data_IF_328315171375
#
_entry.id   IF_328315171375
#
_cell.length_a   1.000
_cell.length_b   1.000
_cell.length_c   1.000
_cell.angle_alpha   90.00
_cell.angle_beta   90.00
_cell.angle_gamma   90.00
#
_symmetry.space_group_name_H-M   'P 1'
#
loop_
_entity.id
_entity.type
_entity.pdbx_description
1 polymer ?
#
# COMPACT_ATOMS: atom_id res chain seq x y z
N UNK A 1 3.51 37.90 -14.29
CA UNK A 1 4.57 37.81 -14.05
C UNK A 1 5.16 37.78 -12.43
N UNK A 2 4.83 36.30 -12.22
CA UNK A 2 6.07 35.27 -11.70
C UNK A 2 6.23 35.67 -10.58
N UNK A 3 6.38 34.97 -9.52
CA UNK A 3 7.19 34.51 -8.90
C UNK A 3 6.77 32.64 -8.64
N UNK A 4 7.60 32.16 -9.71
CA UNK A 4 8.25 30.58 -9.39
C UNK A 4 7.55 30.18 -7.73
N UNK A 5 6.55 29.09 -8.01
CA UNK A 5 6.11 28.38 -7.22
C UNK A 5 7.16 27.18 -6.92
N UNK A 6 8.15 27.47 -6.66
CA UNK A 6 9.55 26.12 -6.64
C UNK A 6 9.32 25.47 -5.88
N UNK A 7 8.34 24.39 -6.02
CA UNK A 7 8.21 22.98 -5.65
C UNK A 7 9.78 22.69 -5.29
N UNK A 8 10.88 23.04 -4.62
CA UNK A 8 12.21 22.45 -4.50
C UNK A 8 11.66 21.35 -2.95
N UNK A 9 11.31 19.86 -3.89
CA UNK A 9 11.45 18.30 -3.17
C UNK A 9 12.89 17.87 -3.03
N UNK A 10 13.26 18.37 -2.24
CA UNK A 10 14.77 18.53 -1.57
C UNK A 10 14.81 17.38 -0.55
N UNK A 11 14.72 15.87 -1.54
CA UNK A 11 15.06 14.63 -1.31
C UNK A 11 15.64 14.84 0.64
N UNK A 12 17.14 15.62 0.64
CA UNK A 12 17.46 15.93 2.04
C UNK A 12 16.47 16.30 3.34
N UNK A 13 15.88 17.57 3.02
CA UNK A 13 14.79 17.97 3.77
C UNK A 13 14.04 17.00 4.15
N UNK A 14 13.42 16.14 3.48
CA UNK A 14 12.07 15.23 3.82
C UNK A 14 12.81 14.05 4.50
N UNK A 15 14.29 13.42 4.53
CA UNK A 15 15.04 12.72 4.86
C UNK A 15 14.93 13.30 6.27
N UNK A 16 15.78 14.58 6.11
CA UNK A 16 16.49 14.85 7.75
C UNK A 16 15.05 15.29 8.59
N UNK A 17 14.05 15.86 8.18
CA UNK A 17 12.62 16.18 8.92
C UNK A 17 12.39 14.23 9.36
N UNK A 18 12.22 12.75 8.62
CA UNK A 18 11.84 11.91 9.15
C UNK A 18 12.78 11.68 10.38
N UNK A 19 14.17 11.83 9.96
CA UNK A 19 15.32 11.74 11.25
C UNK A 19 14.97 11.98 12.43
N UNK A 20 14.90 13.53 12.43
CA UNK A 20 14.21 14.57 13.08
C UNK A 20 12.67 14.11 14.59
N UNK A 21 11.74 13.41 13.43
CA UNK A 21 10.35 13.34 13.91
C UNK A 21 11.15 11.68 14.84
N UNK A 22 11.98 10.84 14.02
CA UNK A 22 12.88 9.26 14.67
C UNK A 22 13.05 9.39 15.93
N UNK A 23 13.89 10.80 16.43
CA UNK A 23 14.41 10.98 17.19
C UNK A 23 13.69 11.33 18.13
N UNK A 24 12.52 12.73 18.19
CA UNK A 24 11.29 13.04 18.89
C UNK A 24 11.07 11.97 19.51
N UNK A 25 10.39 11.10 18.84
CA UNK A 25 8.82 10.71 19.10
C UNK A 25 9.50 9.13 19.91
N UNK A 26 11.13 8.23 19.32
CA UNK A 26 11.57 7.01 19.93
C UNK A 26 10.69 5.94 18.65
N UNK A 27 9.73 6.62 17.31
CA UNK A 27 9.32 5.64 16.36
C UNK A 27 10.63 5.33 15.24
N UNK A 28 10.51 4.21 15.01
CA UNK A 28 12.28 3.94 13.96
C UNK A 28 12.01 4.73 13.10
N UNK A 29 13.04 5.64 12.05
CA UNK A 29 13.24 5.79 11.03
C UNK A 29 12.21 5.40 9.76
N UNK A 30 12.13 4.25 9.70
CA UNK A 30 11.17 3.43 8.48
C UNK A 30 9.94 3.43 8.98
N UNK A 31 9.76 3.34 10.00
CA UNK A 31 8.17 3.40 9.80
C UNK A 31 7.37 4.90 10.08
N UNK A 32 8.50 5.79 10.70
CA UNK A 32 7.80 7.13 9.72
C UNK A 32 7.92 7.34 8.66
N UNK A 33 9.13 7.06 7.75
CA UNK A 33 9.12 6.79 6.27
C UNK A 33 7.75 6.29 5.64
N UNK A 34 7.28 5.04 6.30
CA UNK A 34 6.47 4.26 5.87
C UNK A 34 4.93 5.22 5.92
N UNK A 35 4.57 5.33 7.24
CA UNK A 35 3.39 6.38 7.49
C UNK A 35 3.60 7.67 6.88
N UNK A 36 4.34 8.22 6.38
CA UNK A 36 4.21 9.89 5.22
C UNK A 36 3.79 8.92 3.93
N UNK A 37 4.61 7.54 3.41
CA UNK A 37 4.42 7.43 1.70
C UNK A 37 2.86 6.73 2.22
N UNK A 38 2.34 6.23 2.65
CA UNK A 38 1.21 5.32 2.58
C UNK A 38 0.10 6.77 2.98
N UNK A 39 0.49 8.03 3.27
CA UNK A 39 -0.53 8.54 3.63
C UNK A 39 -0.76 9.77 2.17
N UNK A 40 0.74 9.83 1.31
CA UNK A 40 0.82 10.17 -0.19
C UNK A 40 0.04 9.92 -1.24
N UNK A 41 0.71 8.22 -1.00
CA UNK A 41 0.13 7.57 -2.44
C UNK A 41 -1.22 7.70 -2.44
N UNK A 42 -1.95 7.70 -1.38
CA UNK A 42 -3.66 7.41 -2.17
C UNK A 42 -3.55 8.93 -2.52
N UNK A 43 -3.35 10.14 -2.16
CA UNK A 43 -3.97 11.64 -2.21
C UNK A 43 -3.71 12.28 -3.35
N UNK A 44 -2.73 11.80 -4.01
CA UNK A 44 -2.30 12.67 -5.37
C UNK A 44 -1.78 13.97 -5.38
N UNK A 45 -1.07 14.11 -4.71
CA UNK A 45 -0.46 15.61 -4.19
C UNK A 45 -1.00 16.66 -3.51
N UNK A 46 -2.67 16.29 -2.92
CA UNK A 46 -2.98 16.91 -2.05
C UNK A 46 -3.38 16.53 -0.36
N UNK A 47 -2.54 16.70 0.42
CA UNK A 47 -2.46 15.56 1.25
C UNK A 47 -3.92 16.31 2.14
N UNK A 48 -4.91 16.13 2.62
CA UNK A 48 -5.56 16.26 3.90
C UNK A 48 -5.97 15.50 4.42
N UNK A 49 -5.60 15.64 5.72
CA UNK A 49 -5.76 14.17 6.67
C UNK A 49 -6.78 14.60 7.45
N UNK A 50 -7.30 12.84 7.55
CA UNK A 50 -8.50 12.81 8.86
C UNK A 50 -8.04 11.67 9.04
N UNK A 51 -7.75 12.05 10.90
CA UNK A 51 -7.66 10.69 11.71
C UNK A 51 -7.77 9.33 11.34
N UNK A 52 -8.59 9.19 11.15
CA UNK A 52 -9.61 7.62 11.38
C UNK A 52 -9.04 7.60 10.11
N UNK A 53 -9.20 7.99 8.62
CA UNK A 53 -9.23 8.01 7.30
C UNK A 53 -6.97 7.60 7.21
N UNK A 54 -6.36 8.49 8.00
CA UNK A 54 -4.80 8.00 8.02
C UNK A 54 -4.00 7.26 8.44
N UNK A 55 -5.04 6.21 10.01
CA UNK A 55 -5.14 5.33 10.46
C UNK A 55 -5.10 4.13 9.65
N UNK A 56 -6.21 3.95 9.20
CA UNK A 56 -6.70 3.25 7.83
C UNK A 56 -5.67 3.01 7.09
N UNK A 57 -5.46 4.23 6.36
CA UNK A 57 -4.16 3.97 4.92
C UNK A 57 -3.41 3.32 5.33
N UNK A 58 -2.24 3.70 7.04
CA UNK A 58 -1.02 3.61 7.61
C UNK A 58 -1.28 1.75 7.55
N UNK A 59 -2.20 1.61 8.25
CA UNK A 59 -2.62 -0.05 8.68
C UNK A 59 -2.78 -1.15 7.34
N UNK A 60 -3.76 -0.31 6.16
CA UNK A 60 -3.59 -1.19 5.04
C UNK A 60 -2.18 -1.10 4.26
N UNK A 61 -1.33 -0.52 4.17
CA UNK A 61 -0.70 -0.39 3.84
C UNK A 61 0.61 -1.19 4.52
N UNK A 62 0.56 -1.16 5.82
CA UNK A 62 1.24 -2.60 6.44
C UNK A 62 0.83 -4.32 6.04
N UNK A 63 -0.52 -4.23 6.18
CA UNK A 63 -1.17 -4.97 5.76
C UNK A 63 -0.95 -5.70 4.06
N UNK A 64 -0.46 -4.45 3.56
CA UNK A 64 -0.37 -5.46 1.37
C UNK A 64 1.48 -5.03 1.17
N UNK A 65 1.78 -4.31 2.37
CA UNK A 65 3.54 -4.56 1.92
C UNK A 65 4.36 -5.19 2.64
N UNK A 66 3.68 -5.79 4.72
CA UNK A 66 4.86 -6.60 5.25
C UNK A 66 4.12 -8.08 5.31
N UNK A 67 4.88 -9.27 5.22
CA UNK A 67 4.28 -10.35 5.28
C UNK A 67 4.44 -10.91 7.08
N UNK A 68 4.41 -9.85 7.74
CA UNK A 68 4.31 -9.83 9.62
C UNK A 68 2.96 -9.51 10.12
N UNK A 69 2.92 -10.15 11.10
CA UNK A 69 1.73 -9.33 11.96
C UNK A 69 1.30 -8.30 12.41
N UNK A 70 0.57 -7.66 11.96
CA UNK A 70 0.63 -5.85 12.29
C UNK A 70 1.30 -5.14 13.45
N UNK A 71 0.69 -6.37 14.59
CA UNK A 71 1.27 -6.26 15.92
C UNK A 71 2.66 -5.81 16.31
N UNK A 72 3.62 -7.06 15.40
CA UNK A 72 4.87 -7.19 15.61
C UNK A 72 5.57 -6.58 15.22
N UNK A 73 4.90 -5.65 13.46
CA UNK A 73 5.42 -4.74 13.13
C UNK A 73 5.90 -3.40 13.62
N UNK A 74 4.45 -3.25 14.23
CA UNK A 74 4.35 -1.52 14.86
C UNK A 74 4.73 -1.82 16.25
N UNK A 75 4.89 -2.71 17.32
CA UNK A 75 5.77 -2.93 18.82
C UNK A 75 7.38 -2.99 17.81
N UNK A 76 7.67 -3.53 17.01
CA UNK A 76 9.27 -3.55 16.46
C UNK A 76 9.39 -1.99 16.47
N UNK A 77 8.69 -1.12 16.14
CA UNK A 77 9.02 0.42 15.12
C UNK A 77 8.61 1.19 16.43
N UNK A 78 8.18 0.81 17.34
CA UNK A 78 8.09 1.81 18.74
C UNK A 78 6.55 2.47 18.39
N UNK A 79 5.86 1.70 17.67
CA UNK A 79 4.35 2.13 17.89
C UNK A 79 3.49 1.22 18.79
N UNK A 80 2.81 2.11 20.05
CA UNK A 80 2.26 1.44 20.80
C UNK A 80 0.87 1.54 21.20
N UNK A 81 0.41 2.68 19.92
CA UNK A 81 -1.00 3.09 20.15
C UNK A 81 -1.57 3.80 18.83
N UNK A 82 -2.49 4.64 18.85
CA UNK A 82 -2.78 4.99 17.52
C UNK A 82 -2.38 7.07 18.08
N UNK A 83 -2.17 7.23 19.26
CA UNK A 83 -1.85 8.41 19.49
C UNK A 83 0.15 9.07 19.20
N UNK A 84 0.42 7.44 18.55
CA UNK A 84 1.95 7.57 18.14
C UNK A 84 1.85 8.02 16.64
N UNK A 85 0.80 7.48 15.64
CA UNK A 85 0.32 8.31 14.93
C UNK A 85 0.15 9.32 14.54
N UNK A 86 -0.95 9.60 15.78
CA UNK A 86 -0.66 11.23 15.78
C UNK A 86 0.12 12.14 15.73
N UNK A 87 1.04 11.70 17.08
CA UNK A 87 2.50 12.00 16.86
C UNK A 87 2.89 12.43 15.68
N UNK A 88 3.09 11.53 14.99
CA UNK A 88 4.21 11.65 13.80
C UNK A 88 3.71 12.69 12.46
N UNK A 89 2.36 12.49 12.53
CA UNK A 89 1.26 13.12 11.50
C UNK A 89 1.27 14.31 12.29
N UNK A 90 1.16 14.90 13.42
CA UNK A 90 1.60 16.15 13.99
C UNK A 90 2.66 17.29 13.42
N UNK A 91 3.87 15.92 13.81
CA UNK A 91 5.31 16.90 13.43
C UNK A 91 5.09 16.26 11.48
N UNK A 92 4.92 15.91 11.01
CA UNK A 92 5.23 15.74 9.39
C UNK A 92 4.27 17.08 9.16
N UNK A 93 3.25 17.29 9.93
CA UNK A 93 2.29 18.65 9.54
C UNK A 93 3.04 19.84 9.71
N UNK A 94 3.88 20.01 10.98
CA UNK A 94 4.65 20.68 11.56
C UNK A 94 5.70 21.24 10.39
N UNK A 95 6.25 20.06 9.89
CA UNK A 95 7.39 20.44 9.14
C UNK A 95 7.09 20.39 7.46
N UNK A 96 5.63 20.97 7.59
CA UNK A 96 5.68 21.16 6.07
C UNK A 96 5.62 19.70 5.26
N UNK A 97 5.57 18.61 5.21
CA UNK A 97 5.88 17.49 4.73
C UNK A 97 4.08 16.84 4.31
N UNK A 98 2.88 17.12 5.60
CA UNK A 98 1.67 16.95 4.85
C UNK A 98 0.78 18.17 5.45
N UNK A 99 -0.36 18.27 4.58
CA UNK A 99 -1.08 19.53 5.37
C UNK A 99 -2.51 18.78 5.55
N UNK A 100 -2.79 19.74 6.73
CA UNK A 100 -4.08 19.59 7.86
C UNK A 100 -5.20 19.71 6.90
N UNK A 101 -6.52 19.41 7.27
CA UNK A 101 -8.06 19.41 6.74
C UNK A 101 -8.02 20.48 7.96
N UNK A 102 -8.99 21.58 7.30
CA UNK A 102 -9.84 22.26 8.05
C UNK A 102 -10.73 21.63 8.86
N UNK A 103 -10.73 21.48 10.02
CA UNK A 103 -11.54 20.65 11.11
C UNK A 103 -10.94 19.22 11.69
N UNK A 104 -9.63 19.23 11.16
CA UNK A 104 -9.68 17.62 11.30
C UNK A 104 -8.54 17.71 12.86
N UNK A 105 -8.96 17.17 13.93
CA UNK A 105 -8.22 16.87 15.23
C UNK A 105 -6.98 16.06 15.41
N UNK A 106 -5.92 16.38 15.90
CA UNK A 106 -4.81 15.46 16.73
C UNK A 106 -5.68 14.62 17.89
N UNK A 107 -7.29 14.93 18.86
CA UNK A 107 -7.37 14.89 19.35
C UNK A 107 -8.41 13.38 19.20
N UNK A 108 -8.45 13.22 17.72
CA UNK A 108 -9.59 12.00 16.86
C UNK A 108 -8.44 10.69 17.33
N UNK A 109 -7.22 10.57 17.36
CA UNK A 109 -6.58 9.63 17.66
C UNK A 109 -6.49 8.70 18.54
N UNK A 110 -6.70 9.79 19.62
CA UNK A 110 -7.35 9.51 21.12
C UNK A 110 -8.04 7.86 20.80
N UNK A 111 -7.49 6.92 21.70
CA UNK A 111 -8.49 5.77 21.32
C UNK A 111 -8.56 4.65 20.43
N UNK A 112 -8.72 5.06 19.04
CA UNK A 112 -8.82 3.91 18.04
C UNK A 112 -7.77 2.80 18.41
N UNK A 113 -7.23 2.67 18.87
CA UNK A 113 -6.79 1.22 19.17
C UNK A 113 -5.78 1.39 19.49
N UNK A 114 -4.89 0.43 20.45
CA UNK A 114 -3.82 0.26 20.99
C UNK A 114 -3.11 -1.42 20.50
N UNK A 115 -1.76 -1.44 20.84
CA UNK A 115 -0.93 -2.99 19.94
C UNK A 115 -2.08 -4.04 20.58
N UNK A 116 -3.00 -4.28 21.97
CA UNK A 116 -3.27 -5.38 22.16
C UNK A 116 -4.84 -4.97 21.56
N UNK A 117 -5.36 -4.54 21.07
CA UNK A 117 -6.58 -3.77 20.19
C UNK A 117 -6.31 -4.05 18.84
N UNK A 118 -5.49 -3.91 18.67
CA UNK A 118 -5.27 -3.33 16.82
C UNK A 118 -6.01 -4.63 16.27
N UNK A 119 -6.08 -5.69 16.69
CA UNK A 119 -6.67 -6.86 15.73
C UNK A 119 -8.21 -6.86 15.44
N UNK A 120 -8.50 -6.58 16.66
CA UNK A 120 -10.72 -5.77 16.88
C UNK A 120 -10.15 -4.97 15.79
N UNK A 121 -9.43 -3.54 16.11
CA UNK A 121 -9.54 -2.55 14.91
C UNK A 121 -9.72 -2.83 13.02
N UNK A 122 -8.80 -3.76 12.93
CA UNK A 122 -8.45 -4.10 11.80
C UNK A 122 -9.92 -4.69 11.45
N UNK A 123 -10.21 -5.93 12.06
CA UNK A 123 -11.51 -6.62 11.64
C UNK A 123 -13.11 -5.46 11.70
N UNK A 124 -13.01 -4.46 12.60
CA UNK A 124 -13.91 -3.89 12.70
C UNK A 124 -14.21 -2.95 11.84
N UNK A 125 -13.38 -2.15 11.20
CA UNK A 125 -13.07 -1.37 10.13
C UNK A 125 -12.56 -2.32 8.71
N UNK A 126 -12.86 -3.42 8.77
CA UNK A 126 -12.82 -4.22 7.43
C UNK A 126 -11.58 -4.53 7.18
N UNK A 127 -10.55 -3.70 7.51
CA UNK A 127 -9.00 -3.88 6.91
C UNK A 127 -8.59 -4.94 6.12
N UNK A 128 -8.47 -5.48 5.05
CA UNK A 128 -8.32 -6.69 4.30
C UNK A 128 -7.04 -6.00 3.73
N UNK A 129 -5.94 -6.96 3.55
CA UNK A 129 -5.06 -7.35 2.68
C UNK A 129 -5.38 -7.16 1.13
N UNK A 130 -5.28 -6.21 0.60
CA UNK A 130 -5.36 -6.26 -0.82
C UNK A 130 -4.83 -7.18 -1.44
N UNK A 131 -5.14 -8.45 -1.70
CA UNK A 131 -4.19 -9.80 -2.69
C UNK A 131 -4.68 -9.08 -3.87
N UNK A 132 -3.22 -8.80 -4.46
CA UNK A 132 -2.63 -9.05 -6.12
C UNK A 132 -3.13 -10.25 -6.58
N UNK A 133 -4.05 -10.88 -6.62
CA UNK A 133 -4.98 -12.21 -7.08
C UNK A 133 -4.31 -12.38 -8.50
N UNK A 134 -4.53 -11.06 -9.07
CA UNK A 134 -4.32 -10.97 -10.46
C UNK A 134 -2.49 -11.77 -11.01
N UNK A 135 -1.77 -10.26 -10.13
CA UNK A 135 0.11 -10.74 -10.13
C UNK A 135 0.36 -12.64 -9.64
N UNK A 136 -0.50 -12.68 -8.64
CA UNK A 136 -0.38 -14.58 -8.25
C UNK A 136 -0.94 -15.20 -9.47
N UNK A 137 -2.10 -14.83 -9.85
CA UNK A 137 -2.39 -15.81 -10.65
C UNK A 137 -1.25 -16.07 -12.13
N UNK A 138 -0.93 -14.66 -12.50
CA UNK A 138 -0.22 -14.21 -13.40
C UNK A 138 1.29 -15.02 -13.58
N UNK A 139 1.71 -14.75 -12.11
CA UNK A 139 3.48 -15.36 -12.03
C UNK A 139 3.42 -16.95 -11.36
N UNK A 140 2.13 -17.40 -11.22
CA UNK A 140 1.93 -18.81 -11.21
C UNK A 140 1.52 -19.27 -12.88
N UNK A 141 0.82 -18.88 -13.45
CA UNK A 141 1.05 -19.19 -14.94
C UNK A 141 2.06 -18.82 -15.61
N UNK A 142 2.99 -18.44 -15.41
CA UNK A 142 4.39 -17.88 -15.79
C UNK A 142 5.54 -19.15 -15.38
N UNK A 143 5.78 -19.35 -14.46
CA UNK A 143 6.29 -20.53 -13.65
C UNK A 143 5.71 -21.74 -14.10
N UNK A 144 4.15 -22.21 -13.99
CA UNK A 144 4.04 -23.36 -14.37
C UNK A 144 4.46 -23.47 -16.15
N UNK A 145 4.69 -22.75 -16.90
CA UNK A 145 4.62 -22.67 -18.12
C UNK A 145 6.22 -23.11 -18.29
N UNK A 146 6.82 -22.53 -18.04
CA UNK A 146 8.47 -22.38 -17.65
C UNK A 146 9.01 -23.96 -16.77
N UNK A 147 8.25 -23.92 -16.09
CA UNK A 147 8.85 -25.26 -15.71
C UNK A 147 8.21 -26.54 -16.63
N UNK A 148 7.23 -26.14 -16.99
CA UNK A 148 6.47 -27.08 -18.72
C UNK A 148 8.19 -27.40 -19.70
N UNK A 149 8.03 -26.41 -19.95
CA UNK A 149 9.47 -25.91 -21.00
C UNK A 149 10.23 -26.60 -20.77
N UNK A 150 10.97 -26.48 -19.52
CA UNK A 150 12.25 -27.16 -18.69
C UNK A 150 12.53 -28.68 -18.78
N UNK A 151 11.03 -29.41 -18.60
CA UNK A 151 10.84 -30.61 -18.18
C UNK A 151 10.72 -31.32 -19.52
N UNK A 152 10.13 -30.61 -20.60
CA UNK A 152 10.01 -30.80 -21.86
C UNK A 152 11.62 -31.13 -22.34
N UNK A 153 12.50 -30.01 -22.01
CA UNK A 153 13.59 -30.02 -22.62
C UNK A 153 14.23 -31.34 -22.09
N UNK A 154 14.21 -31.23 -20.73
CA UNK A 154 14.96 -32.34 -19.91
C UNK A 154 14.29 -33.93 -20.12
N UNK A 155 14.06 -34.01 -21.36
CA UNK A 155 13.13 -35.32 -21.85
C UNK A 155 12.28 -36.26 -20.69
N UNK A 156 11.86 -35.67 -19.77
CA UNK A 156 10.69 -35.71 -19.20
C UNK A 156 9.40 -36.06 -19.35
N UNK A 157 9.06 -35.02 -20.36
CA UNK A 157 7.86 -34.80 -20.51
C UNK A 157 8.21 -34.93 -22.53
N UNK A 158 7.08 -34.84 -23.05
CA UNK A 158 7.15 -35.23 -24.93
C UNK A 158 7.34 -33.66 -25.33
N UNK A 159 7.95 -33.31 -25.90
CA UNK A 159 8.03 -31.73 -26.96
C UNK A 159 6.50 -31.26 -26.85
N UNK A 160 5.63 -32.17 -27.60
CA UNK A 160 4.00 -31.49 -27.57
C UNK A 160 3.70 -30.39 -26.81
N UNK A 161 4.02 -30.95 -25.30
CA UNK A 161 3.42 -30.14 -24.00
C UNK A 161 4.43 -29.05 -23.78
N UNK A 162 5.89 -29.21 -23.93
CA UNK A 162 6.62 -27.95 -24.14
C UNK A 162 6.44 -26.66 -24.99
N UNK A 163 5.95 -27.09 -26.02
CA UNK A 163 4.80 -25.49 -26.96
C UNK A 163 3.65 -25.81 -25.75
N UNK A 164 2.78 -25.98 -25.29
CA UNK A 164 1.78 -25.96 -24.44
C UNK A 164 2.33 -24.81 -23.26
N UNK A 165 3.52 -25.34 -22.33
CA UNK A 165 3.84 -25.15 -21.47
C UNK A 165 4.43 -22.94 -22.35
N UNK A 166 5.01 -23.21 -23.17
CA UNK A 166 5.20 -21.59 -24.03
C UNK A 166 3.95 -20.89 -24.09
N UNK A 167 2.54 -21.62 -24.53
CA UNK A 167 1.61 -20.96 -24.49
C UNK A 167 0.79 -20.44 -23.24
N UNK A 168 1.06 -21.15 -21.91
CA UNK A 168 1.12 -20.93 -20.39
C UNK A 168 1.72 -19.93 -19.91
N UNK A 169 3.04 -20.02 -20.40
CA UNK A 169 3.60 -19.30 -19.80
C UNK A 169 3.57 -17.44 -20.52
N UNK A 170 3.46 -17.86 -21.75
CA UNK A 170 3.20 -16.03 -22.49
C UNK A 170 1.58 -15.71 -21.82
N UNK A 171 0.88 -16.39 -21.88
CA UNK A 171 -0.45 -16.07 -20.90
C UNK A 171 0.41 -15.19 -19.31
N UNK A 172 0.72 -15.97 -18.74
CA UNK A 172 1.04 -15.29 -17.77
C UNK A 172 2.16 -14.19 -17.96
N UNK A 173 3.01 -13.85 -18.91
CA UNK A 173 3.39 -13.29 -19.29
C UNK A 173 2.90 -11.57 -19.52
N UNK A 174 2.05 -12.06 -20.75
CA UNK A 174 0.98 -10.81 -21.11
C UNK A 174 0.34 -10.58 -20.09
N UNK A 175 -0.45 -11.38 -19.24
CA UNK A 175 -1.49 -10.92 -18.46
C UNK A 175 -0.43 -9.70 -17.34
N UNK A 176 0.60 -10.12 -17.12
CA UNK A 176 1.76 -9.19 -15.87
C UNK A 176 2.05 -7.58 -17.03
N UNK A 177 1.93 -8.05 -18.09
CA UNK A 177 2.77 -6.88 -18.63
C UNK A 177 1.66 -5.64 -18.79
N UNK A 178 0.22 -6.22 -19.52
CA UNK A 178 -0.71 -5.47 -19.73
C UNK A 178 -1.91 -5.41 -18.73
N UNK A 179 -1.52 -5.82 -17.50
CA UNK A 179 -2.41 -5.73 -16.25
C UNK A 179 -3.28 -4.63 -16.41
N UNK A 180 -2.35 -3.25 -16.92
CA UNK A 180 -3.05 -2.12 -15.99
C UNK A 180 -4.33 -1.80 -17.50
N UNK A 181 -4.14 -2.25 -18.68
CA UNK A 181 -4.61 -2.18 -19.76
C UNK A 181 -5.67 -3.13 -19.70
N UNK A 182 -5.79 -4.45 -19.05
CA UNK A 182 -6.58 -5.36 -18.71
C UNK A 182 -7.87 -4.76 -17.92
N UNK A 183 -7.51 -4.28 -16.75
CA UNK A 183 -7.81 -3.60 -15.39
C UNK A 183 -8.74 -2.61 -15.96
N UNK A 184 -8.49 -1.78 -16.85
CA UNK A 184 -9.05 -0.14 -17.29
C UNK A 184 -10.64 -1.00 -18.22
N UNK A 185 -10.13 -2.16 -19.26
CA UNK A 185 -10.90 -2.26 -20.04
C UNK A 185 -12.16 -3.53 -18.83
N UNK A 186 -11.62 -4.40 -18.04
CA UNK A 186 -12.68 -4.94 -17.25
C UNK A 186 -13.49 -4.20 -16.27
N UNK A 187 -13.14 -2.42 -15.66
CA UNK A 187 -13.43 -1.33 -15.32
C UNK A 187 -14.86 -1.08 -16.15
N UNK A 188 -14.14 -1.15 -17.51
CA UNK A 188 -15.32 -0.47 -18.45
C UNK A 188 -16.84 -1.28 -18.91
N UNK A 189 -16.21 -2.63 -18.54
CA UNK A 189 -17.04 -3.42 -18.66
C UNK A 189 -18.03 -4.19 -17.87
N UNK A 190 -17.53 -3.81 -16.74
CA UNK A 190 -18.31 -3.84 -15.36
C UNK A 190 -18.87 -2.65 -15.31
N UNK A 191 -18.79 -1.75 -15.28
CA UNK A 191 -19.67 -0.31 -15.73
C UNK A 191 -20.70 -0.37 -16.57
N UNK A 192 -20.43 -1.22 -17.66
CA UNK A 192 -21.80 -1.15 -18.73
C UNK A 192 -22.69 -2.01 -18.17
N UNK A 193 -22.24 -3.04 -17.73
CA UNK A 193 -23.11 -4.36 -17.11
C UNK A 193 -23.69 -3.53 -15.78
N UNK A 194 -23.70 -2.32 -15.14
CA UNK A 194 -24.36 -1.90 -14.01
C UNK A 194 -23.84 -2.60 -12.46
N UNK A 195 -22.96 -2.99 -12.48
CA UNK A 195 -22.52 -4.05 -11.57
C UNK A 195 -21.95 -3.17 -10.58
N UNK A 196 -21.31 -1.83 -10.99
CA UNK A 196 -20.55 -0.97 -10.16
C UNK A 196 -21.51 0.35 -9.24
N UNK A 197 -22.92 -0.11 -9.17
CA UNK A 197 -23.66 0.65 -8.14
C UNK A 197 -24.00 -0.15 -6.75
N UNK A 198 -22.85 -0.63 -6.26
CA UNK A 198 -23.54 -0.28 -4.42
C UNK A 198 -22.19 -0.39 -3.86
N UNK A 199 -21.66 0.31 -3.01
CA UNK A 199 -21.12 0.97 -2.05
C UNK A 199 -20.93 2.76 -1.65
N UNK A 200 -21.93 3.03 -1.53
CA UNK A 200 -21.96 4.61 -0.70
C UNK A 200 -23.39 4.63 -0.23
N UNK A 201 -23.61 4.18 0.68
CA UNK A 201 -24.11 5.16 1.65
C UNK A 201 -23.87 4.16 3.69
#
# INVERSE_FOLDING_TARGET
MSTEDTDNKDPNRTIKAWAEISDRTGIKFKMVRHIHRSIIRERKKEVKVNSKNASNLIIIDLLNNDNGAVKNILSHNGITSSNDFGNVIRLLCEKGLLLREEGDDYDDFNGLFNLDTIEEYIIKNNLTKDRDWFKIISNSFYYIGCAIVVLSYSIQIPNKFGLMGWIIGMIGWILLTFKSKIESKWKEILNKMGITKARTS
#
